data_IF_085525018319
#
_entry.id   IF_085525018319
#
_cell.length_a   1.000
_cell.length_b   1.000
_cell.length_c   1.000
_cell.angle_alpha   90.00
_cell.angle_beta   90.00
_cell.angle_gamma   90.00
#
_symmetry.space_group_name_H-M   'P 1'
#
loop_
_entity.id
_entity.type
_entity.pdbx_description
1 polymer ?
#
# COMPACT_ATOMS: atom_id res chain seq x y z
N UNK A 1 -4.31 5.23 -3.91
CA UNK A 1 -5.72 5.29 -3.88
C UNK A 1 -6.31 5.54 -5.35
N UNK A 2 -7.51 5.37 -5.15
CA UNK A 2 -8.45 5.96 -7.19
C UNK A 2 -9.51 6.86 -5.86
N UNK A 3 -9.34 7.86 -5.04
CA UNK A 3 -10.09 8.67 -4.95
C UNK A 3 -9.49 10.02 -5.79
N UNK A 4 -10.90 10.85 -5.81
CA UNK A 4 -10.60 12.14 -6.66
C UNK A 4 -9.78 13.24 -6.25
N UNK A 5 -8.63 12.94 -7.04
CA UNK A 5 -7.85 14.86 -6.13
C UNK A 5 -8.54 16.34 -5.79
N UNK A 6 -8.33 16.92 -5.53
CA UNK A 6 -8.83 18.21 -4.53
C UNK A 6 -9.58 19.04 -5.90
N UNK A 7 -10.96 19.38 -5.93
CA UNK A 7 -11.42 20.35 -7.30
C UNK A 7 -11.41 19.61 -8.15
N UNK A 8 -11.75 18.30 -8.01
CA UNK A 8 -12.18 17.55 -9.26
C UNK A 8 -13.69 17.18 -8.87
N UNK A 9 -14.64 17.58 -10.32
CA UNK A 9 -15.90 17.19 -10.46
C UNK A 9 -16.62 16.64 -9.89
N UNK A 10 -18.29 16.33 -9.01
CA UNK A 10 -18.66 15.75 -9.00
C UNK A 10 -20.13 16.06 -9.49
N UNK A 11 -21.12 14.86 -9.63
CA UNK A 11 -22.33 15.11 -10.61
C UNK A 11 -22.09 16.22 -11.31
N UNK A 12 -20.92 16.30 -12.04
CA UNK A 12 -20.75 18.15 -13.32
C UNK A 12 -21.19 19.10 -12.04
N UNK A 13 -20.93 18.85 -11.08
CA UNK A 13 -20.15 20.64 -10.19
C UNK A 13 -18.93 20.67 -9.80
N UNK A 14 -18.39 21.58 -10.72
CA UNK A 14 -16.54 21.65 -10.80
C UNK A 14 -16.28 22.14 -9.29
N UNK A 15 -15.26 21.88 -8.95
CA UNK A 15 -14.47 21.84 -7.64
C UNK A 15 -15.22 21.58 -6.37
N UNK A 16 -16.17 20.21 -7.18
CA UNK A 16 -17.34 19.67 -5.44
C UNK A 16 -15.86 18.63 -4.87
N UNK A 17 -15.22 17.89 -5.51
CA UNK A 17 -14.38 17.08 -4.62
C UNK A 17 -13.28 17.68 -3.83
N UNK A 18 -13.09 17.14 -2.24
CA UNK A 18 -12.59 17.70 -1.41
C UNK A 18 -10.72 17.05 -1.29
N UNK A 19 -10.62 16.14 -2.31
CA UNK A 19 -9.10 15.47 -2.64
C UNK A 19 -9.25 14.30 -1.23
N UNK A 20 -8.21 14.06 -0.99
CA UNK A 20 -7.83 12.40 -0.46
C UNK A 20 -7.50 12.65 1.21
N UNK A 21 -7.08 14.28 1.56
CA UNK A 21 -6.62 14.48 3.12
C UNK A 21 -8.17 14.03 4.05
N UNK A 22 -9.28 15.01 3.89
CA UNK A 22 -10.31 14.55 4.23
C UNK A 22 -10.72 13.21 4.87
N UNK A 23 -10.91 12.63 3.47
CA UNK A 23 -11.04 10.66 3.96
C UNK A 23 -9.96 10.25 4.83
N UNK A 24 -8.46 10.39 4.59
CA UNK A 24 -7.44 10.33 5.18
C UNK A 24 -7.85 10.53 6.89
N UNK A 25 -8.44 11.86 7.14
CA UNK A 25 -8.60 12.32 8.46
C UNK A 25 -10.03 11.23 9.46
N UNK A 26 -11.12 10.78 8.44
CA UNK A 26 -11.95 9.94 8.10
C UNK A 26 -11.83 9.04 9.36
N UNK A 27 -10.82 8.40 8.37
CA UNK A 27 -10.03 6.72 8.84
C UNK A 27 -9.23 6.59 9.75
N UNK A 28 -8.69 7.91 10.02
CA UNK A 28 -7.31 8.58 11.16
C UNK A 28 -8.47 7.94 12.73
N UNK A 29 -9.93 8.94 12.33
CA UNK A 29 -10.56 9.14 13.63
C UNK A 29 -11.08 7.51 13.90
N UNK A 30 -11.81 6.57 12.67
CA UNK A 30 -12.30 5.69 12.81
C UNK A 30 -11.49 4.28 13.37
N UNK A 31 -9.79 4.37 12.69
CA UNK A 31 -8.97 3.73 13.81
C UNK A 31 -8.41 3.27 14.74
N UNK A 32 -8.66 5.09 15.26
CA UNK A 32 -8.46 5.49 16.48
C UNK A 32 -9.25 5.31 17.94
N UNK A 33 -10.54 5.12 17.32
CA UNK A 33 -11.59 4.91 17.99
C UNK A 33 -12.03 3.40 18.61
N UNK A 34 -11.29 2.50 17.22
CA UNK A 34 -11.50 1.25 17.08
C UNK A 34 -10.20 0.50 17.63
N UNK A 35 -10.26 0.55 19.29
CA UNK A 35 -9.18 0.01 20.10
C UNK A 35 -8.91 -1.26 20.91
N UNK A 36 -9.67 -2.40 20.41
CA UNK A 36 -10.34 -3.26 21.11
C UNK A 36 -10.28 -3.27 22.97
N UNK A 37 -11.01 -2.03 23.24
CA UNK A 37 -11.14 -2.15 25.12
C UNK A 37 -9.66 -1.34 25.43
N UNK A 38 -8.87 -0.95 24.47
CA UNK A 38 -7.54 -0.74 25.07
C UNK A 38 -6.27 -1.56 25.32
N UNK A 39 -6.89 -2.77 24.91
CA UNK A 39 -5.82 -4.04 24.55
C UNK A 39 -4.95 -3.64 23.09
N UNK A 40 -5.26 -3.15 21.75
CA UNK A 40 -4.77 -3.08 20.89
C UNK A 40 -5.62 -1.99 20.52
N UNK A 41 -4.36 -1.12 19.76
CA UNK A 41 -5.17 0.61 19.41
C UNK A 41 -5.13 0.16 17.41
N UNK A 42 -6.38 0.23 17.52
CA UNK A 42 -6.69 0.34 15.67
C UNK A 42 -5.33 0.74 15.02
N UNK A 43 -5.17 0.61 13.99
CA UNK A 43 -4.09 1.41 12.96
C UNK A 43 -4.48 1.38 11.56
N UNK A 44 -3.82 1.86 10.92
CA UNK A 44 -3.93 1.86 9.18
C UNK A 44 -2.79 2.52 8.29
N UNK A 45 -3.13 2.29 7.30
CA UNK A 45 -2.19 2.78 6.27
C UNK A 45 -2.73 3.53 4.92
N UNK A 46 -2.53 4.26 4.67
CA UNK A 46 -3.27 5.07 3.04
C UNK A 46 -1.93 5.12 2.51
N UNK A 47 -2.26 4.19 0.30
CA UNK A 47 -1.13 4.41 -0.19
C UNK A 47 -1.71 4.86 -1.17
N UNK A 48 -0.79 6.28 -1.81
CA UNK A 48 -1.21 7.01 -2.98
C UNK A 48 0.05 6.29 -4.09
N UNK A 49 -0.95 6.80 -4.96
CA UNK A 49 0.54 6.35 -6.26
C UNK A 49 1.33 7.94 -6.28
N UNK A 50 2.63 7.93 -6.59
CA UNK A 50 3.41 8.87 -6.76
C UNK A 50 2.79 10.46 -7.73
N UNK A 51 2.26 9.75 -8.95
CA UNK A 51 1.58 10.40 -10.02
C UNK A 51 -0.13 11.06 -9.81
N UNK A 52 -0.31 11.26 -8.32
CA UNK A 52 -1.66 11.23 -7.97
C UNK A 52 -1.73 13.13 -7.87
N UNK A 53 -2.82 13.81 -8.54
CA UNK A 53 -2.72 15.11 -8.12
C UNK A 53 -2.30 15.87 -6.55
N UNK A 54 -2.96 15.32 -6.02
CA UNK A 54 -2.70 15.22 -4.20
C UNK A 54 -1.62 14.64 -3.56
N UNK A 55 -0.52 14.40 -4.81
CA UNK A 55 0.53 13.93 -3.75
C UNK A 55 1.54 14.91 -2.70
N UNK A 56 1.32 16.29 -2.81
CA UNK A 56 2.13 17.09 -2.18
C UNK A 56 1.04 17.50 -0.61
N UNK A 57 -0.41 17.64 -0.76
CA UNK A 57 -0.96 17.57 0.28
C UNK A 57 -1.05 16.67 0.71
N UNK A 58 -1.39 15.04 0.39
CA UNK A 58 -0.97 13.93 1.39
C UNK A 58 0.24 14.16 1.90
N UNK A 59 1.82 14.13 1.47
CA UNK A 59 2.99 14.13 2.15
C UNK A 59 2.52 14.90 3.00
N UNK A 60 2.10 16.67 3.10
CA UNK A 60 2.15 17.31 4.35
C UNK A 60 1.61 17.35 5.36
N UNK A 61 0.33 16.05 5.16
CA UNK A 61 -0.11 16.20 6.40
C UNK A 61 0.97 15.50 7.44
N UNK A 62 2.05 15.20 6.94
CA UNK A 62 2.68 14.10 8.19
C UNK A 62 4.18 15.27 8.38
N UNK A 63 4.25 16.35 7.71
CA UNK A 63 4.93 17.44 8.05
C UNK A 63 5.17 17.55 9.52
N UNK A 64 6.24 17.91 10.13
CA UNK A 64 6.38 18.50 11.73
C UNK A 64 5.85 20.14 11.70
N UNK A 65 5.59 20.68 10.72
CA UNK A 65 4.63 22.11 11.17
C UNK A 65 3.66 21.95 10.37
N UNK A 66 2.85 20.35 9.73
CA UNK A 66 1.89 20.63 9.66
C UNK A 66 0.62 21.42 10.22
N UNK A 67 -0.76 21.91 9.67
CA UNK A 67 -1.68 22.80 10.12
C UNK A 67 -2.27 21.80 10.82
N UNK A 68 -3.27 21.62 11.80
CA UNK A 68 -4.00 20.83 12.77
C UNK A 68 -4.82 20.40 11.86
N UNK A 69 -5.52 21.10 11.25
CA UNK A 69 -6.69 20.65 10.38
C UNK A 69 -6.48 19.77 9.16
N UNK A 70 -5.10 19.33 8.57
CA UNK A 70 -4.70 18.41 8.19
C UNK A 70 -3.76 17.79 8.32
N UNK A 71 -3.40 17.61 9.74
CA UNK A 71 -2.42 16.59 10.33
C UNK A 71 -2.74 15.63 10.47
N UNK A 72 -2.26 14.63 10.24
CA UNK A 72 -2.27 12.69 10.14
C UNK A 72 -1.22 12.62 10.92
N UNK A 73 -1.61 11.85 12.08
CA UNK A 73 -1.10 11.69 13.44
C UNK A 73 -0.49 9.91 13.62
N UNK A 74 -1.53 9.15 13.22
CA UNK A 74 -1.45 7.46 14.03
C UNK A 74 -1.53 6.71 12.64
N UNK A 75 -2.46 7.79 11.24
CA UNK A 75 -2.23 7.05 10.16
C UNK A 75 -0.77 6.88 9.09
N UNK A 76 -0.67 5.92 8.99
CA UNK A 76 0.48 5.55 8.02
C UNK A 76 0.39 5.98 6.84
N UNK A 77 1.36 6.61 6.21
CA UNK A 77 1.54 7.09 5.06
C UNK A 77 2.17 6.06 3.65
N UNK A 78 1.90 5.58 2.43
CA UNK A 78 2.87 4.54 1.92
C UNK A 78 2.50 5.52 0.27
N UNK A 79 3.56 5.16 -0.22
CA UNK A 79 3.09 5.62 -1.89
C UNK A 79 3.38 3.94 -2.92
N UNK A 80 2.92 3.93 -3.76
CA UNK A 80 3.17 3.14 -4.80
C UNK A 80 4.14 4.19 -5.92
N UNK A 81 5.31 3.84 -6.38
CA UNK A 81 6.40 3.79 -6.99
C UNK A 81 6.21 3.34 -8.13
N UNK A 82 6.04 3.82 -9.85
CA UNK A 82 6.47 3.21 -10.84
C UNK A 82 7.97 2.91 -10.92
N UNK A 83 8.29 2.48 -11.89
CA UNK A 83 9.77 2.70 -12.38
C UNK A 83 9.55 3.86 -13.44
N UNK A 84 8.67 4.45 -14.06
CA UNK A 84 8.95 5.87 -14.53
C UNK A 84 9.25 7.02 -13.53
N UNK A 85 8.47 7.47 -12.55
CA UNK A 85 9.33 8.19 -11.84
C UNK A 85 10.61 8.31 -11.41
N UNK A 86 11.07 7.27 -11.27
CA UNK A 86 12.91 7.19 -10.92
C UNK A 86 14.01 7.56 -12.42
N UNK A 87 12.92 7.49 -13.40
CA UNK A 87 13.30 7.35 -14.97
C UNK A 87 13.22 9.20 -14.41
N UNK A 88 12.50 9.53 -14.58
CA UNK A 88 12.27 11.10 -14.39
C UNK A 88 13.14 12.07 -13.91
N UNK A 89 13.00 11.33 -12.10
CA UNK A 89 14.15 11.91 -11.73
C UNK A 89 15.15 12.15 -12.27
N UNK A 90 15.78 10.73 -12.15
CA UNK A 90 17.39 10.47 -12.68
C UNK A 90 17.51 11.59 -13.73
N UNK A 91 16.78 12.10 -14.77
CA UNK A 91 16.88 12.52 -15.95
C UNK A 91 17.21 14.37 -15.79
N UNK A 92 16.56 14.21 -14.39
CA UNK A 92 15.75 15.37 -14.17
C UNK A 92 14.15 16.39 -15.00
N UNK A 93 13.70 15.78 -15.36
CA UNK A 93 12.71 15.90 -15.76
C UNK A 93 11.56 16.54 -15.42
N UNK A 94 10.50 17.21 -16.13
CA UNK A 94 9.39 17.49 -15.50
C UNK A 94 8.37 16.09 -15.64
N UNK A 95 7.83 15.84 -14.75
CA UNK A 95 6.57 14.63 -14.66
C UNK A 95 5.09 15.15 -14.59
N UNK A 96 4.00 14.71 -15.05
CA UNK A 96 2.47 15.07 -14.80
C UNK A 96 1.94 14.31 -13.96
N UNK A 97 0.87 14.81 -13.41
CA UNK A 97 -0.09 14.03 -12.07
C UNK A 97 -1.36 13.67 -12.90
N UNK A 98 -1.87 12.88 -13.15
CA UNK A 98 -2.38 12.56 -13.48
C UNK A 98 -4.18 12.30 -12.85
N UNK A 99 -4.98 13.47 -13.25
CA UNK A 99 -6.44 12.58 -12.29
C UNK A 99 -7.30 11.68 -12.62
N UNK A 100 -7.00 10.79 -11.71
CA UNK A 100 -8.07 9.18 -11.20
C UNK A 100 -9.32 9.00 -12.11
N UNK A 101 -10.03 10.29 -11.72
CA UNK A 101 -11.49 10.04 -12.57
C UNK A 101 -11.24 10.54 -13.73
N UNK A 102 -10.48 11.41 -14.61
CA UNK A 102 -10.21 11.59 -16.30
C UNK A 102 -9.44 10.21 -16.86
N UNK A 103 -9.07 9.59 -16.10
CA UNK A 103 -8.13 8.49 -16.42
C UNK A 103 -9.21 7.09 -16.18
N UNK A 104 -9.78 7.18 -15.49
CA UNK A 104 -11.06 5.68 -15.18
C UNK A 104 -11.94 6.10 -16.20
N UNK A 105 -12.15 7.68 -16.73
CA UNK A 105 -13.52 7.41 -17.90
C UNK A 105 -12.56 6.95 -19.45
N UNK A 106 -11.27 7.23 -19.12
CA UNK A 106 -10.89 7.12 -20.68
C UNK A 106 -10.26 5.76 -20.83
N UNK A 107 -9.90 5.39 -19.79
CA UNK A 107 -9.73 3.37 -20.12
C UNK A 107 -10.47 2.51 -19.58
N UNK A 108 -11.25 3.08 -18.65
CA UNK A 108 -12.55 2.21 -17.80
C UNK A 108 -12.09 1.56 -17.41
N UNK A 109 -11.21 1.70 -16.33
CA UNK A 109 -10.57 0.77 -15.49
C UNK A 109 -9.71 1.73 -14.28
N UNK A 110 -10.19 1.91 -13.29
CA UNK A 110 -9.25 2.60 -11.87
C UNK A 110 -7.69 3.13 -12.04
N UNK A 111 -7.42 3.64 -11.66
CA UNK A 111 -6.08 4.53 -11.93
C UNK A 111 -5.05 3.57 -11.25
N UNK A 112 -5.49 2.73 -10.29
CA UNK A 112 -4.51 2.12 -9.81
C UNK A 112 -4.04 0.71 -10.33
N UNK A 113 -5.07 0.44 -11.24
CA UNK A 113 -5.12 -0.63 -12.71
C UNK A 113 -4.17 -0.07 -13.72
N UNK A 114 -3.33 1.25 -13.98
CA UNK A 114 -3.11 1.56 -14.94
C UNK A 114 -1.60 1.36 -14.85
N UNK A 115 -0.48 0.74 -16.08
CA UNK A 115 0.52 0.70 -15.56
C UNK A 115 1.22 1.90 -16.06
N UNK A 116 1.53 3.05 -15.29
CA UNK A 116 1.82 4.03 -15.76
C UNK A 116 3.17 4.16 -16.78
N UNK A 117 4.20 3.24 -16.08
CA UNK A 117 5.64 3.23 -16.55
C UNK A 117 5.42 3.11 -18.27
N UNK A 118 4.75 2.00 -18.83
CA UNK A 118 4.07 1.84 -19.75
C UNK A 118 3.32 2.56 -20.36
N UNK A 119 2.30 3.34 -19.78
CA UNK A 119 1.70 4.21 -20.60
C UNK A 119 1.44 6.01 -20.15
N UNK A 120 2.86 6.17 -19.81
CA UNK A 120 3.01 7.59 -19.30
C UNK A 120 3.13 8.55 -20.54
N UNK A 121 3.43 8.15 -21.44
CA UNK A 121 3.33 8.93 -23.09
C UNK A 121 2.04 9.28 -23.19
N UNK A 122 1.43 8.10 -23.72
CA UNK A 122 -0.33 8.19 -23.75
C UNK A 122 -0.95 8.69 -23.18
N UNK A 123 -0.91 8.78 -21.66
CA UNK A 123 -1.52 9.36 -20.23
C UNK A 123 -0.78 11.20 -20.79
N UNK A 124 0.03 11.33 -21.27
CA UNK A 124 0.16 12.75 -21.55
C UNK A 124 -0.21 13.37 -22.55
N UNK A 125 0.12 12.55 -24.06
CA UNK A 125 -0.50 13.07 -24.82
C UNK A 125 -2.30 13.21 -25.06
N UNK A 126 -3.29 12.26 -24.26
CA UNK A 126 -3.98 12.32 -24.34
C UNK A 126 -5.04 13.68 -23.69
N UNK A 127 -5.86 14.45 -24.51
CA UNK A 127 -6.19 15.84 -24.36
C UNK A 127 -7.45 15.71 -23.14
N UNK A 128 -7.69 14.30 -22.90
CA UNK A 128 -9.10 14.48 -22.23
C UNK A 128 -8.79 14.44 -20.67
N UNK A 129 -7.37 13.82 -20.41
CA UNK A 129 -7.33 13.56 -19.04
C UNK A 129 -6.80 14.88 -18.13
N UNK A 130 -7.42 15.14 -17.63
CA UNK A 130 -6.89 16.13 -16.53
C UNK A 130 -5.11 15.83 -15.85
N UNK A 131 -4.59 17.01 -16.33
CA UNK A 131 -3.13 16.74 -15.59
C UNK A 131 -2.35 17.84 -15.26
N UNK A 132 -1.59 18.05 -14.14
CA UNK A 132 -0.68 18.92 -13.46
C UNK A 132 0.52 18.57 -13.72
N UNK A 133 1.54 19.72 -14.15
CA UNK A 133 2.96 19.22 -14.42
C UNK A 133 3.34 19.69 -12.91
N UNK A 134 4.87 19.11 -12.99
CA UNK A 134 5.84 19.45 -11.19
C UNK A 134 7.32 18.76 -12.30
N UNK A 135 7.98 19.11 -11.44
CA UNK A 135 9.71 18.70 -11.36
C UNK A 135 9.60 17.64 -10.88
N UNK A 136 9.73 16.31 -11.32
CA UNK A 136 10.03 15.22 -10.64
C UNK A 136 10.78 15.15 -9.55
N UNK A 137 12.08 15.64 -9.49
CA UNK A 137 13.20 15.83 -8.39
C UNK A 137 12.80 16.98 -7.31
N UNK A 138 12.02 17.53 -7.48
CA UNK A 138 11.40 18.85 -6.60
C UNK A 138 10.57 17.46 -5.62
N UNK A 139 9.70 16.65 -5.98
CA UNK A 139 9.25 15.63 -5.48
C UNK A 139 9.86 14.79 -4.40
N UNK A 140 10.93 14.05 -5.70
CA UNK A 140 11.51 13.12 -4.49
C UNK A 140 12.38 13.91 -3.69
N UNK A 141 12.96 14.93 -3.78
CA UNK A 141 13.57 15.73 -2.51
C UNK A 141 12.46 16.16 -1.56
N UNK A 142 11.12 16.16 -1.71
CA UNK A 142 9.93 16.36 -0.83
C UNK A 142 10.15 14.91 0.21
N UNK A 143 10.01 13.62 -0.74
CA UNK A 143 9.69 12.41 0.22
C UNK A 143 10.85 12.16 0.26
N UNK A 144 11.98 12.29 -0.08
CA UNK A 144 13.26 12.08 1.04
C UNK A 144 13.35 13.01 2.55
N UNK A 145 12.80 14.26 2.63
CA UNK A 145 12.74 15.04 3.82
C UNK A 145 12.13 14.50 4.41
N UNK A 146 10.48 14.48 4.63
CA UNK A 146 9.88 13.85 4.85
C UNK A 146 10.00 12.47 5.44
N UNK A 147 10.68 11.60 4.83
CA UNK A 147 11.07 10.57 5.64
C UNK A 147 12.22 10.56 6.82
N UNK A 148 12.97 11.46 6.18
CA UNK A 148 14.14 11.83 7.76
C UNK A 148 13.12 12.56 8.90
N UNK A 149 12.79 13.32 8.50
CA UNK A 149 11.45 14.26 9.58
C UNK A 149 10.61 12.92 10.26
N UNK A 150 10.24 11.54 9.62
CA UNK A 150 9.06 10.89 9.78
C UNK A 150 9.05 10.04 9.66
N UNK A 151 9.86 9.45 9.13
CA UNK A 151 9.80 7.89 8.83
C UNK A 151 8.66 7.28 7.55
N UNK A 152 8.13 8.38 7.22
CA UNK A 152 6.84 8.49 6.22
C UNK A 152 7.20 9.14 4.96
N UNK A 153 7.28 8.70 3.72
CA UNK A 153 6.12 7.76 3.86
C UNK A 153 6.72 6.40 3.29
N UNK A 154 6.16 5.01 3.44
CA UNK A 154 6.41 3.87 2.88
C UNK A 154 6.25 3.59 1.62
N UNK A 155 7.75 2.96 1.13
CA UNK A 155 7.94 3.21 -0.63
C UNK A 155 7.60 1.56 -0.86
N UNK A 156 6.55 1.62 -1.76
CA UNK A 156 6.31 0.21 -2.70
C UNK A 156 6.59 0.50 -4.20
N UNK A 157 7.83 -0.24 -4.50
CA UNK A 157 8.38 -0.50 -5.83
C UNK A 157 7.39 -1.44 -6.79
N UNK A 158 6.57 -0.57 -7.15
CA UNK A 158 4.84 -1.53 -7.88
C UNK A 158 5.00 -1.94 -8.74
N UNK A 159 6.09 -1.57 -9.93
CA UNK A 159 6.42 -2.51 -11.04
C UNK A 159 7.30 -3.29 -10.99
N UNK A 160 8.38 -3.61 -9.47
CA UNK A 160 9.03 -4.80 -9.63
C UNK A 160 8.58 -5.54 -8.53
N UNK A 161 7.30 -5.04 -7.66
CA UNK A 161 6.10 -5.82 -7.03
C UNK A 161 5.60 -6.56 -7.97
N UNK A 162 5.21 -5.99 -9.15
CA UNK A 162 4.11 -6.91 -10.13
C UNK A 162 5.12 -7.64 -10.85
N UNK A 163 6.29 -7.19 -11.03
CA UNK A 163 7.31 -8.27 -12.36
C UNK A 163 7.50 -9.49 -11.49
N UNK A 164 7.78 -9.08 -9.59
CA UNK A 164 8.18 -10.50 -9.59
C UNK A 164 7.39 -11.42 -8.62
N UNK A 165 5.77 -10.65 -8.73
CA UNK A 165 4.93 -11.75 -8.33
C UNK A 165 4.46 -12.83 -9.18
N UNK A 166 4.07 -14.05 -8.11
CA UNK A 166 3.84 -15.46 -8.77
C UNK A 166 1.75 -15.37 -8.71
N UNK A 167 1.44 -14.54 -8.56
CA UNK A 167 0.25 -13.84 -9.00
C UNK A 167 -0.38 -13.64 -10.17
N UNK A 168 -1.34 -14.10 -10.99
CA UNK A 168 -1.62 -13.66 -12.24
C UNK A 168 -2.79 -12.60 -11.92
N UNK A 169 -2.58 -12.16 -11.02
CA UNK A 169 -3.41 -10.49 -10.79
C UNK A 169 -2.74 -9.34 -10.41
N UNK A 170 -2.93 -8.00 -10.51
CA UNK A 170 -2.07 -7.13 -10.25
C UNK A 170 -2.05 -6.28 -8.95
N UNK A 171 -1.06 -6.55 -8.59
CA UNK A 171 -0.62 -6.11 -6.66
C UNK A 171 -1.00 -4.33 -7.06
N UNK A 172 -1.59 -3.87 -6.02
CA UNK A 172 -2.57 -2.25 -6.19
C UNK A 172 -1.64 -1.57 -5.02
N UNK A 173 -1.64 -1.87 -4.00
CA UNK A 173 -1.01 -1.37 -3.14
C UNK A 173 -0.42 -2.80 -1.57
N UNK A 174 0.50 -2.36 -0.63
CA UNK A 174 0.63 -2.95 0.37
C UNK A 174 -0.49 -3.24 1.61
N UNK A 175 0.29 -3.55 2.80
CA UNK A 175 -0.71 -3.19 3.74
C UNK A 175 0.24 -2.51 4.76
N UNK A 176 -0.34 -2.09 6.40
CA UNK A 176 -0.16 -1.51 7.00
C UNK A 176 1.52 -1.70 7.20
N UNK A 177 2.27 -2.78 7.32
CA UNK A 177 3.63 -2.87 7.88
C UNK A 177 4.66 -2.65 6.33
N UNK A 178 3.79 -2.31 5.19
CA UNK A 178 4.14 -2.76 3.72
C UNK A 178 5.39 -3.77 3.30
N UNK A 179 5.05 -5.08 4.21
CA UNK A 179 5.60 -6.48 3.80
C UNK A 179 5.02 -7.38 2.80
N UNK A 180 3.46 -7.00 2.63
CA UNK A 180 2.84 -8.22 2.13
C UNK A 180 2.40 -7.49 0.72
N UNK A 181 2.78 -8.19 -0.10
CA UNK A 181 2.14 -7.86 -1.65
C UNK A 181 1.42 -8.55 -2.38
N UNK A 182 0.01 -8.60 -2.37
CA UNK A 182 -0.83 -9.25 -2.41
C UNK A 182 -1.95 -8.88 -3.06
N UNK A 183 -1.78 -9.68 -4.30
CA UNK A 183 -3.98 -8.88 -5.22
C UNK A 183 -4.74 -8.97 -4.42
N UNK A 184 -5.47 -7.74 -4.61
CA UNK A 184 -6.27 -7.35 -3.55
C UNK A 184 -7.67 -6.92 -4.71
N UNK A 185 -8.76 -7.04 -4.78
CA UNK A 185 -10.02 -6.87 -5.29
C UNK A 185 -11.16 -5.91 -4.81
N UNK A 186 -11.59 -4.78 -5.18
CA UNK A 186 -12.52 -4.21 -4.69
C UNK A 186 -14.21 -4.76 -4.20
N UNK A 187 -14.55 -4.78 -3.09
CA UNK A 187 -15.86 -5.29 -3.41
C UNK A 187 -16.90 -4.38 -3.52
N UNK A 188 -18.16 -4.95 -4.55
CA UNK A 188 -19.12 -3.93 -5.18
C UNK A 188 -20.43 -4.27 -3.79
N UNK A 189 -20.98 -3.35 -3.02
CA UNK A 189 -22.67 -3.29 -2.65
C UNK A 189 -23.54 -2.43 -3.46
N UNK A 190 -24.54 -3.27 -3.32
CA UNK A 190 -25.63 -2.68 -3.59
C UNK A 190 -26.12 -1.60 -2.70
N UNK A 191 -27.05 -0.92 -2.99
CA UNK A 191 -27.71 0.43 -2.13
C UNK A 191 -28.40 -0.08 -0.62
N UNK A 192 -29.00 -1.55 -0.38
CA UNK A 192 -29.03 -2.14 0.81
C UNK A 192 -28.22 -2.61 1.34
N UNK A 193 -26.52 -2.76 0.97
CA UNK A 193 -25.33 -2.93 1.38
C UNK A 193 -25.01 -4.63 1.37
N UNK A 194 -25.44 -5.31 0.54
CA UNK A 194 -25.49 -6.33 0.40
C UNK A 194 -24.32 -6.28 -1.02
N UNK A 195 -23.47 -7.79 -1.09
CA UNK A 195 -22.01 -8.09 -1.71
C UNK A 195 -22.89 -8.13 -3.28
N UNK A 196 -23.09 -7.03 -3.90
CA UNK A 196 -23.33 -7.75 -5.25
C UNK A 196 -21.90 -7.96 -5.85
N UNK A 197 -20.64 -8.05 -6.12
CA UNK A 197 -19.58 -8.37 -5.80
C UNK A 197 -18.59 -8.59 -4.56
N UNK A 198 -18.00 -9.90 -4.29
CA UNK A 198 -17.59 -10.24 -2.93
C UNK A 198 -16.04 -10.03 -3.55
N UNK A 199 -15.04 -8.93 -3.07
CA UNK A 199 -14.10 -8.67 -3.45
C UNK A 199 -12.80 -9.37 -3.14
N UNK A 200 -11.92 -9.21 -2.69
CA UNK A 200 -10.59 -10.12 -1.71
C UNK A 200 -9.73 -9.30 -1.32
N UNK A 201 -9.83 -9.63 -0.09
CA UNK A 201 -8.87 -8.41 0.64
C UNK A 201 -7.62 -9.62 1.80
N UNK A 202 -6.84 -9.28 1.97
CA UNK A 202 -5.01 -10.14 2.38
C UNK A 202 -5.77 -9.96 3.74
N UNK A 203 -5.14 -11.54 4.47
CA UNK A 203 -4.95 -11.38 5.80
C UNK A 203 -3.18 -11.73 5.67
N UNK A 204 -2.72 -11.31 7.31
CA UNK A 204 -1.76 -11.73 7.42
C UNK A 204 -1.57 -12.77 8.63
N UNK A 205 -0.74 -14.23 7.61
CA UNK A 205 -0.48 -15.33 8.51
C UNK A 205 1.04 -15.23 8.67
N UNK A 206 1.42 -14.52 10.17
CA UNK A 206 2.97 -14.27 9.83
C UNK A 206 3.17 -15.00 11.29
N UNK A 207 5.20 -15.67 11.04
CA UNK A 207 5.69 -16.69 12.17
C UNK A 207 7.33 -15.79 11.65
N UNK A 208 7.50 -16.37 12.82
CA UNK A 208 9.15 -16.10 12.94
C UNK A 208 9.78 -17.46 13.88
N UNK A 209 11.05 -17.69 13.03
CA UNK A 209 12.06 -18.78 13.59
C UNK A 209 13.19 -18.14 14.25
N UNK A 210 13.62 -18.58 15.82
CA UNK A 210 15.05 -18.10 15.52
C UNK A 210 16.31 -18.95 15.03
N UNK A 211 16.91 -18.05 14.12
CA UNK A 211 17.85 -18.84 13.54
C UNK A 211 18.81 -19.97 14.42
N UNK A 212 19.36 -18.70 15.50
CA UNK A 212 20.24 -19.54 16.38
C UNK A 212 19.72 -21.09 16.74
N UNK A 213 18.71 -20.79 17.36
CA UNK A 213 18.34 -21.85 17.82
C UNK A 213 17.90 -23.05 17.13
N UNK A 214 17.31 -22.60 15.60
CA UNK A 214 16.95 -23.22 14.73
C UNK A 214 18.00 -24.27 14.07
N UNK A 215 19.07 -23.63 14.10
CA UNK A 215 20.69 -24.10 13.66
C UNK A 215 21.00 -25.29 14.49
N UNK A 216 20.97 -25.26 15.45
CA UNK A 216 20.58 -26.28 17.18
C UNK A 216 19.61 -27.45 17.03
N UNK A 217 18.61 -27.30 16.23
CA UNK A 217 17.67 -28.20 15.98
C UNK A 217 18.50 -29.25 15.47
N UNK A 218 18.08 -31.00 15.87
CA UNK A 218 18.52 -32.20 15.49
C UNK A 218 17.86 -32.33 13.97
N UNK A 219 16.59 -31.90 13.87
CA UNK A 219 16.12 -31.76 12.08
C UNK A 219 15.77 -30.78 11.79
N UNK A 220 16.34 -29.55 11.29
CA UNK A 220 15.97 -28.01 10.26
C UNK A 220 14.72 -28.65 9.27
N UNK A 221 14.60 -29.46 8.99
CA UNK A 221 13.68 -29.55 7.82
C UNK A 221 12.38 -29.68 8.36
N UNK A 222 12.20 -31.03 9.35
CA UNK A 222 11.42 -30.84 10.31
C UNK A 222 10.73 -29.85 11.05
N UNK A 223 11.16 -29.13 11.49
CA UNK A 223 10.83 -27.93 12.53
C UNK A 223 10.41 -26.43 11.56
N UNK A 224 11.03 -26.39 10.23
CA UNK A 224 10.38 -25.41 9.23
C UNK A 224 9.28 -26.22 8.82
N UNK A 225 8.62 -27.33 8.39
CA UNK A 225 7.76 -27.87 7.92
C UNK A 225 6.40 -28.25 8.64
N UNK A 226 6.98 -27.74 10.23
CA UNK A 226 5.83 -27.82 11.02
C UNK A 226 5.48 -26.72 11.59
N UNK A 227 6.02 -25.07 11.24
CA UNK A 227 6.06 -24.25 11.38
C UNK A 227 5.42 -23.32 10.14
N UNK A 228 5.80 -24.17 9.10
CA UNK A 228 4.81 -23.69 7.86
C UNK A 228 3.06 -24.58 7.83
N UNK A 229 3.30 -25.48 8.44
CA UNK A 229 2.01 -26.35 8.39
C UNK A 229 0.87 -25.46 9.82
N UNK A 230 1.92 -25.06 10.96
CA UNK A 230 1.11 -24.29 11.56
C UNK A 230 0.37 -22.91 11.15
N UNK A 231 1.04 -22.04 10.18
CA UNK A 231 0.82 -20.88 9.82
C UNK A 231 -0.11 -21.15 8.65
N UNK A 232 -0.31 -22.58 8.29
CA UNK A 232 -1.41 -22.95 6.89
C UNK A 232 -2.70 -23.41 7.52
N UNK A 233 -2.24 -23.75 8.80
CA UNK A 233 -3.54 -24.37 9.98
C UNK A 233 -4.19 -23.39 10.52
N UNK A 234 -3.27 -22.24 10.66
CA UNK A 234 -4.20 -21.00 11.08
C UNK A 234 -4.84 -20.44 10.37
N UNK A 235 -4.43 -20.09 8.92
CA UNK A 235 -5.13 -19.96 7.37
C UNK A 235 -6.37 -20.58 7.28
N UNK A 236 -6.26 -21.55 7.35
CA UNK A 236 -7.86 -22.56 7.41
C UNK A 236 -8.60 -22.45 8.31
N UNK A 237 -8.33 -22.30 9.21
CA UNK A 237 -9.18 -22.11 10.46
C UNK A 237 -9.37 -20.97 11.36
N UNK A 238 -9.23 -20.03 11.35
CA UNK A 238 -9.06 -18.37 11.52
C UNK A 238 -10.72 -18.68 11.28
N UNK A 239 -11.40 -17.69 12.28
CA UNK A 239 -12.72 -17.52 12.16
C UNK A 239 -12.98 -16.07 11.76
N UNK A 240 -13.22 -15.58 10.14
CA UNK A 240 -13.51 -14.57 9.34
C UNK A 240 -14.57 -14.34 8.91
N UNK A 241 -15.87 -14.84 9.32
CA UNK A 241 -16.94 -14.89 9.10
C UNK A 241 -17.67 -13.29 8.82
N UNK A 242 -17.21 -12.21 9.83
CA UNK A 242 -17.78 -11.02 9.84
C UNK A 242 -17.04 -10.15 8.95
N UNK A 243 -15.50 -10.65 8.05
CA UNK A 243 -15.34 -9.77 7.35
C UNK A 243 -15.29 -10.44 5.86
N UNK A 244 -15.84 -10.77 4.86
CA UNK A 244 -16.49 -11.92 3.92
C UNK A 244 -15.11 -11.67 2.93
N UNK A 245 -14.76 -10.53 2.56
CA UNK A 245 -13.77 -10.04 1.58
C UNK A 245 -12.03 -10.79 2.14
N UNK A 246 -11.87 -10.38 3.12
CA UNK A 246 -10.77 -11.19 3.81
C UNK A 246 -11.07 -12.70 3.82
N UNK A 247 -12.02 -13.47 4.01
CA UNK A 247 -12.34 -14.62 3.74
C UNK A 247 -12.30 -15.10 2.73
N UNK A 248 -12.32 -14.79 1.64
CA UNK A 248 -12.60 -14.85 0.35
C UNK A 248 -10.86 -14.73 0.05
N UNK A 249 -10.55 -14.04 0.03
CA UNK A 249 -8.57 -13.12 -0.35
C UNK A 249 -8.21 -14.67 0.58
N UNK A 250 -8.02 -15.26 1.73
CA UNK A 250 -7.32 -15.67 2.69
C UNK A 250 -7.58 -17.33 1.73
N UNK A 251 -8.67 -17.58 1.89
CA UNK A 251 -9.02 -18.88 0.58
C UNK A 251 -8.50 -19.15 -0.34
N UNK A 252 -8.49 -17.92 -1.54
CA UNK A 252 -7.96 -18.01 -2.58
C UNK A 252 -6.43 -18.06 -2.53
N UNK A 253 -5.86 -17.16 -1.30
CA UNK A 253 -4.30 -16.41 -1.87
C UNK A 253 -3.27 -17.58 -0.51
N UNK A 254 -4.05 -18.44 0.45
CA UNK A 254 -3.83 -19.02 1.56
C UNK A 254 -2.11 -18.75 1.74
N UNK A 255 -2.01 -17.04 1.82
CA UNK A 255 -0.53 -16.69 2.02
C UNK A 255 -0.18 -16.82 3.49
N UNK A 256 1.31 -17.26 3.65
CA UNK A 256 2.27 -17.47 5.01
C UNK A 256 3.09 -16.22 5.05
N UNK A 257 3.51 -15.55 6.17
CA UNK A 257 5.00 -15.15 5.75
C UNK A 257 5.54 -15.60 7.34
N UNK A 258 6.98 -17.03 6.82
CA UNK A 258 7.63 -16.86 7.62
C UNK A 258 8.97 -16.82 7.96
N UNK A 259 8.74 -15.80 9.07
CA UNK A 259 10.77 -14.76 8.69
C UNK A 259 11.85 -15.80 9.11
N UNK A 260 12.51 -14.97 9.63
CA UNK A 260 14.09 -15.52 10.50
C UNK A 260 14.28 -14.08 11.33
N UNK A 261 14.77 -14.63 12.47
CA UNK A 261 14.90 -13.43 13.20
C UNK A 261 16.40 -14.14 13.73
N UNK A 262 17.30 -13.22 14.51
CA UNK A 262 18.28 -13.53 14.73
C UNK A 262 19.79 -13.81 14.06
N UNK A 263 19.69 -12.98 13.05
CA UNK A 263 20.34 -13.45 11.77
C UNK A 263 21.96 -13.11 12.39
N UNK A 264 22.06 -12.28 12.88
CA UNK A 264 22.64 -10.85 12.99
C UNK A 264 24.09 -11.76 14.48
N UNK A 265 22.64 -12.10 14.95
CA UNK A 265 23.03 -12.88 16.16
C UNK A 265 23.90 -14.10 15.95
N UNK A 266 23.35 -14.92 15.05
CA UNK A 266 24.02 -16.09 14.54
C UNK A 266 25.14 -15.56 13.51
N UNK A 267 25.26 -14.95 12.64
CA UNK A 267 26.94 -14.38 12.46
C UNK A 267 27.69 -14.16 13.40
N UNK A 268 27.58 -13.55 14.22
CA UNK A 268 28.07 -12.97 15.31
C UNK A 268 28.84 -14.09 16.29
N UNK A 269 27.80 -15.32 16.46
CA UNK A 269 28.57 -16.52 17.00
C UNK A 269 28.89 -17.25 16.14
N UNK A 270 28.86 -17.42 14.96
CA UNK A 270 29.89 -18.10 14.48
C UNK A 270 30.85 -17.50 13.52
N UNK A 271 31.38 -15.91 13.82
CA UNK A 271 32.25 -15.18 13.73
C UNK A 271 32.21 -15.16 12.16
N UNK A 272 30.97 -14.96 11.54
CA UNK A 272 30.67 -14.69 9.74
C UNK A 272 30.48 -13.15 10.22
N UNK A 273 31.24 -12.75 8.75
CA UNK A 273 30.69 -11.55 8.53
C UNK A 273 29.77 -11.06 7.90
N UNK A 274 29.09 -10.05 8.27
CA UNK A 274 27.73 -9.53 7.70
C UNK A 274 27.89 -8.66 6.48
N UNK A 275 28.46 -9.04 5.44
CA UNK A 275 28.70 -8.28 4.26
C UNK A 275 27.97 -9.14 2.51
#
# INVERSE_FOLDING_TARGET
SNLREAGSPIKGIEGAASGVVPVMKLFEDSFSYSNQLGQRNGAGAVYLNVFHPDIIAFLSTKKENADEKIRVKTLSLGLTVPDKFYELVKNNEEMYLFSPYSVEREYGVPFSYINITEEYDNLVANPNISKTKIKARDLEEEISKLQQESGYPYIVNIDVANRSSAFDRKIIMSNLCSEILQPQTPSVLTDSQEYEVLGMDISCNLGSLNLVNLMKADDIGKTIRTATRALTWVSDHSNIEAVPSVKNGNAKAHSIGLGLMGLASFFAMNHIEYG
#
